data_IF_423631277209
#
_entry.id   IF_423631277209
#
_cell.length_a   1.000
_cell.length_b   1.000
_cell.length_c   1.000
_cell.angle_alpha   90.00
_cell.angle_beta   90.00
_cell.angle_gamma   90.00
#
_symmetry.space_group_name_H-M   'P 1'
#
loop_
_entity.id
_entity.type
_entity.pdbx_description
1 polymer ?
#
# COMPACT_ATOMS: atom_id res chain seq x y z
N UNK A 1 -66.97 3.53 -50.99
CA UNK A 1 -67.16 3.63 -49.83
C UNK A 1 -65.50 4.00 -49.35
N UNK A 2 -65.69 5.60 -49.29
CA UNK A 2 -64.46 6.14 -49.04
C UNK A 2 -64.63 6.80 -47.65
N UNK A 3 -63.03 5.94 -47.18
CA UNK A 3 -63.27 5.93 -45.11
C UNK A 3 -62.91 7.08 -45.21
N UNK A 4 -63.19 8.37 -44.91
CA UNK A 4 -62.77 9.61 -44.63
C UNK A 4 -62.11 9.42 -43.08
N UNK A 5 -61.02 10.03 -42.94
CA UNK A 5 -60.34 9.38 -41.71
C UNK A 5 -60.41 10.52 -40.35
N UNK A 6 -60.48 9.90 -39.53
CA UNK A 6 -60.89 10.54 -38.52
C UNK A 6 -59.98 12.00 -38.04
N UNK A 7 -58.33 11.30 -38.10
CA UNK A 7 -57.49 11.86 -37.54
C UNK A 7 -57.15 13.63 -38.27
N UNK A 8 -57.45 13.60 -39.75
CA UNK A 8 -57.11 15.04 -40.64
C UNK A 8 -58.06 15.65 -40.44
N UNK A 9 -59.44 15.33 -39.61
CA UNK A 9 -60.55 16.74 -39.70
C UNK A 9 -60.42 17.00 -37.70
N UNK A 10 -59.19 16.38 -36.73
CA UNK A 10 -58.86 16.99 -35.35
C UNK A 10 -57.81 17.67 -36.18
N UNK A 11 -57.01 17.75 -36.48
CA UNK A 11 -55.96 17.94 -36.79
C UNK A 11 -55.89 19.62 -37.39
N UNK A 12 -56.81 19.21 -38.09
CA UNK A 12 -57.56 20.66 -38.95
C UNK A 12 -57.82 21.72 -37.86
N UNK A 13 -59.05 21.01 -36.96
CA UNK A 13 -59.72 22.45 -35.97
C UNK A 13 -58.72 22.35 -34.74
N UNK A 14 -57.32 21.92 -34.29
CA UNK A 14 -56.19 21.86 -33.30
C UNK A 14 -55.55 23.57 -34.24
N UNK A 15 -55.04 23.34 -35.13
CA UNK A 15 -54.35 24.79 -35.99
C UNK A 15 -55.64 25.81 -36.14
N UNK A 16 -56.94 25.78 -36.62
CA UNK A 16 -57.33 26.65 -36.91
C UNK A 16 -57.81 27.01 -35.35
N UNK A 17 -57.95 26.34 -33.83
CA UNK A 17 -58.12 26.55 -32.74
C UNK A 17 -56.65 27.72 -32.55
N UNK A 18 -55.50 26.91 -32.61
CA UNK A 18 -54.44 27.52 -32.70
C UNK A 18 -54.24 28.58 -32.99
N UNK A 19 -54.40 28.98 -34.45
CA UNK A 19 -54.25 30.39 -34.85
C UNK A 19 -55.32 31.65 -34.38
N UNK A 20 -56.44 30.72 -33.83
CA UNK A 20 -57.67 31.76 -33.44
C UNK A 20 -57.30 32.41 -31.93
N UNK A 21 -55.51 32.07 -31.29
CA UNK A 21 -55.56 32.08 -29.82
C UNK A 21 -54.75 33.10 -29.88
N UNK A 22 -54.11 33.27 -31.05
CA UNK A 22 -53.16 34.00 -31.32
C UNK A 22 -52.91 35.66 -31.42
N UNK A 23 -54.55 36.09 -31.95
CA UNK A 23 -54.64 37.61 -32.57
C UNK A 23 -55.45 38.41 -31.38
N UNK A 24 -55.65 38.36 -29.91
CA UNK A 24 -56.36 38.62 -29.74
C UNK A 24 -55.75 38.63 -27.77
N UNK A 25 -55.01 39.39 -27.27
CA UNK A 25 -54.76 40.09 -26.46
C UNK A 25 -53.58 40.89 -25.82
N UNK A 26 -53.52 42.02 -26.77
CA UNK A 26 -52.55 42.99 -26.13
C UNK A 26 -52.93 44.57 -26.49
N UNK A 27 -52.91 45.06 -24.73
CA UNK A 27 -53.30 46.39 -24.54
C UNK A 27 -54.35 45.60 -23.12
N UNK A 28 -54.71 46.08 -21.81
CA UNK A 28 -54.54 47.50 -21.71
C UNK A 28 -54.37 47.37 -20.09
N UNK A 29 -53.54 48.53 -19.91
CA UNK A 29 -52.68 49.04 -18.35
C UNK A 29 -52.60 48.69 -16.60
N UNK A 30 -51.36 48.85 -16.96
CA UNK A 30 -50.89 48.76 -15.46
C UNK A 30 -51.49 49.75 -14.64
N UNK A 31 -52.02 49.68 -13.72
CA UNK A 31 -52.46 50.98 -12.70
C UNK A 31 -51.63 50.61 -11.32
N UNK A 32 -50.53 51.60 -11.04
CA UNK A 32 -50.43 51.48 -9.59
C UNK A 32 -51.07 51.55 -8.48
N UNK A 33 -51.81 50.60 -8.07
CA UNK A 33 -52.03 50.74 -6.95
C UNK A 33 -51.11 50.63 -5.46
N UNK A 34 -50.24 51.87 -5.33
CA UNK A 34 -50.02 51.99 -4.19
C UNK A 34 -50.17 52.16 -2.41
N UNK A 35 -50.76 51.08 -2.11
CA UNK A 35 -50.61 50.66 -0.68
C UNK A 35 -49.68 50.28 -0.50
N UNK A 36 -48.99 50.88 0.57
CA UNK A 36 -47.40 50.71 1.58
C UNK A 36 -47.97 49.17 2.56
N UNK A 37 -47.20 48.37 2.31
CA UNK A 37 -47.23 47.43 3.51
C UNK A 37 -46.80 48.33 4.71
N UNK A 38 -46.99 48.74 5.76
CA UNK A 38 -46.35 48.89 7.21
C UNK A 38 -46.33 47.59 7.50
N UNK A 39 -44.88 47.32 8.24
CA UNK A 39 -44.82 46.20 8.60
C UNK A 39 -44.92 46.96 10.50
N UNK A 40 -45.63 46.43 11.32
CA UNK A 40 -45.61 46.45 12.82
C UNK A 40 -44.50 46.69 13.26
N UNK A 41 -43.62 47.99 14.23
CA UNK A 41 -42.58 47.73 14.70
C UNK A 41 -42.15 46.45 15.92
N UNK A 42 -42.20 45.59 15.69
CA UNK A 42 -42.37 44.78 17.27
C UNK A 42 -41.48 45.75 18.38
N UNK A 43 -41.51 45.42 19.38
CA UNK A 43 -41.36 45.95 21.04
C UNK A 43 -39.57 45.62 20.96
N UNK A 44 -38.10 46.75 20.49
CA UNK A 44 -37.30 46.15 20.24
C UNK A 44 -36.58 45.86 21.65
N UNK A 45 -36.83 44.56 22.49
CA UNK A 45 -36.45 43.73 22.83
C UNK A 45 -36.36 44.42 24.66
N UNK A 46 -36.26 43.65 25.51
CA UNK A 46 -35.93 44.33 26.73
C UNK A 46 -34.76 45.10 26.57
N UNK A 47 -34.64 46.22 27.17
CA UNK A 47 -33.43 47.38 27.21
C UNK A 47 -33.00 47.09 28.57
N UNK A 48 -31.43 46.40 28.15
CA UNK A 48 -30.32 46.18 29.18
C UNK A 48 -30.52 47.73 30.34
N UNK A 49 -29.84 47.31 31.16
CA UNK A 49 -30.00 48.17 32.39
C UNK A 49 -28.79 48.83 32.08
N UNK A 50 -28.69 50.32 32.50
CA UNK A 50 -27.67 51.25 32.14
C UNK A 50 -25.63 50.62 33.12
N UNK A 51 -24.59 50.86 32.58
CA UNK A 51 -23.93 49.94 32.89
C UNK A 51 -23.15 50.58 34.49
N UNK A 52 -24.04 51.65 34.55
CA UNK A 52 -23.76 52.22 36.13
C UNK A 52 -24.33 51.37 37.44
N UNK A 53 -25.63 50.94 36.99
CA UNK A 53 -26.47 49.65 37.91
C UNK A 53 -26.26 48.29 37.80
N UNK A 54 -24.73 48.09 37.00
CA UNK A 54 -24.49 46.64 36.54
C UNK A 54 -23.61 46.54 37.39
N UNK A 55 -24.12 45.87 38.33
CA UNK A 55 -23.21 45.06 39.43
C UNK A 55 -21.78 44.42 38.48
N UNK A 56 -20.51 45.01 39.18
CA UNK A 56 -19.12 44.47 38.75
C UNK A 56 -18.95 43.30 39.55
N UNK A 57 -19.22 41.86 38.43
CA UNK A 57 -18.80 40.88 39.67
C UNK A 57 -17.23 40.81 39.64
N UNK A 58 -16.84 40.93 41.17
CA UNK A 58 -15.61 40.59 41.35
C UNK A 58 -14.75 39.65 40.63
N UNK A 59 -13.31 39.48 39.93
CA UNK A 59 -12.55 38.48 39.47
C UNK A 59 -12.55 37.47 39.89
N UNK A 60 -13.41 36.19 39.88
CA UNK A 60 -13.26 35.29 40.23
C UNK A 60 -11.74 34.60 40.40
N UNK A 61 -10.95 34.51 41.93
CA UNK A 61 -9.77 34.38 41.87
C UNK A 61 -9.43 33.05 41.60
N UNK A 62 -10.47 31.97 41.43
CA UNK A 62 -9.82 30.80 41.11
C UNK A 62 -9.49 30.45 39.22
N UNK A 63 -9.72 31.52 38.77
CA UNK A 63 -9.06 31.69 37.12
C UNK A 63 -7.67 31.76 37.09
N UNK A 64 -7.13 31.03 37.04
CA UNK A 64 -5.49 31.09 36.42
C UNK A 64 -4.94 32.41 35.86
N UNK A 65 -4.89 33.35 35.87
CA UNK A 65 -4.95 34.63 34.88
C UNK A 65 -4.16 34.44 33.92
N UNK A 66 -3.26 33.25 33.62
CA UNK A 66 -2.59 32.92 32.23
C UNK A 66 -3.62 32.34 31.37
N UNK A 67 -4.83 31.53 31.93
CA UNK A 67 -5.70 31.27 30.92
C UNK A 67 -6.49 32.06 30.35
N UNK A 68 -6.74 33.59 31.47
CA UNK A 68 -7.50 34.54 30.78
C UNK A 68 -6.58 35.62 29.26
N UNK A 69 -5.42 34.96 29.36
CA UNK A 69 -4.60 35.71 28.60
C UNK A 69 -4.63 35.05 27.32
N UNK A 70 -5.42 35.84 26.03
CA UNK A 70 -5.52 35.37 24.91
C UNK A 70 -3.82 34.65 24.28
N UNK A 71 -4.25 33.83 23.20
CA UNK A 71 -3.03 33.61 22.61
C UNK A 71 -1.56 34.27 22.40
N UNK A 72 -0.36 33.80 22.70
CA UNK A 72 0.46 34.51 22.53
C UNK A 72 0.61 35.14 21.46
N UNK A 73 1.15 36.47 21.28
CA UNK A 73 1.64 37.61 20.25
C UNK A 73 2.16 36.47 18.72
N UNK A 74 2.04 36.63 17.92
CA UNK A 74 2.55 35.90 16.52
C UNK A 74 3.79 35.71 16.25
N UNK A 75 4.70 35.29 16.33
CA UNK A 75 6.23 35.23 15.91
C UNK A 75 6.66 35.37 14.49
N UNK A 76 6.62 36.49 14.33
CA UNK A 76 6.91 37.63 12.94
C UNK A 76 8.22 37.53 12.55
N UNK A 77 8.74 38.06 13.47
CA UNK A 77 10.08 38.13 13.73
C UNK A 77 11.60 37.35 14.53
N UNK A 78 11.14 36.62 14.76
CA UNK A 78 12.21 35.31 15.53
C UNK A 78 13.11 35.29 14.54
N UNK A 79 13.93 35.35 14.08
CA UNK A 79 15.09 34.23 13.05
C UNK A 79 15.12 32.89 13.77
N UNK A 80 14.43 31.99 12.88
CA UNK A 80 14.13 30.62 13.11
C UNK A 80 15.62 29.86 13.57
N UNK A 81 15.78 29.92 14.49
CA UNK A 81 16.22 28.89 15.39
C UNK A 81 15.55 27.29 15.15
N UNK A 82 16.15 26.79 14.02
CA UNK A 82 15.91 25.20 13.42
C UNK A 82 15.59 24.92 14.46
N UNK A 83 13.86 24.55 15.48
CA UNK A 83 13.35 23.53 16.21
C UNK A 83 13.38 22.06 14.89
N UNK A 84 14.32 21.67 15.57
CA UNK A 84 14.66 20.31 15.27
C UNK A 84 13.32 19.56 14.97
N UNK A 85 13.67 18.77 13.95
CA UNK A 85 12.30 18.04 13.41
C UNK A 85 11.41 17.77 14.32
N UNK A 86 9.78 17.84 14.73
CA UNK A 86 9.24 17.09 15.23
C UNK A 86 8.63 16.29 14.46
N UNK A 87 9.21 14.84 14.75
CA UNK A 87 8.98 14.08 13.68
C UNK A 87 7.63 13.27 14.43
N UNK A 88 6.05 14.04 13.20
CA UNK A 88 5.10 14.14 13.63
C UNK A 88 5.40 12.03 13.45
N UNK A 89 5.38 11.15 13.73
CA UNK A 89 5.50 9.63 13.51
C UNK A 89 4.16 8.65 13.69
N UNK A 90 3.04 9.52 14.21
CA UNK A 90 1.81 8.57 14.83
C UNK A 90 0.48 9.46 14.28
N UNK A 91 0.40 10.50 13.55
CA UNK A 91 -1.08 10.59 13.39
C UNK A 91 -1.44 10.45 12.22
N UNK A 92 -2.32 10.37 11.39
CA UNK A 92 -3.18 10.53 10.53
C UNK A 92 -3.23 11.31 9.58
N UNK A 93 -2.34 11.31 8.78
CA UNK A 93 -1.81 12.61 7.38
C UNK A 93 -2.85 12.23 6.83
N UNK A 94 -3.90 14.21 6.42
CA UNK A 94 -4.65 13.99 5.44
C UNK A 94 -4.36 13.27 3.80
N UNK A 95 -5.54 12.77 3.62
CA UNK A 95 -5.04 12.17 2.34
C UNK A 95 -4.88 12.94 0.90
N UNK A 96 -4.92 14.44 1.57
CA UNK A 96 -5.31 15.38 0.06
C UNK A 96 -3.69 16.20 0.00
N UNK A 97 -3.17 15.93 1.18
CA UNK A 97 -1.65 16.05 1.37
C UNK A 97 -0.67 14.80 0.96
N UNK A 98 -0.30 14.94 -0.17
CA UNK A 98 0.51 13.91 -0.66
C UNK A 98 2.16 14.02 0.13
N UNK A 99 3.01 12.75 0.36
CA UNK A 99 3.88 12.46 0.73
C UNK A 99 5.37 13.60 0.39
N UNK A 100 5.40 14.67 1.28
CA UNK A 100 6.34 15.17 1.25
C UNK A 100 7.75 14.94 1.50
N UNK A 101 7.86 14.39 1.57
CA UNK A 101 9.40 13.10 2.47
C UNK A 101 10.60 13.67 1.20
N UNK A 102 11.28 13.86 1.94
CA UNK A 102 12.58 14.16 0.97
C UNK A 102 13.15 12.93 0.40
N UNK A 103 13.26 12.77 -0.89
CA UNK A 103 13.75 11.35 -1.56
C UNK A 103 15.59 11.88 -2.02
N UNK A 104 16.57 11.12 -1.33
CA UNK A 104 17.35 11.52 -1.81
C UNK A 104 18.12 10.90 -3.05
N UNK A 105 18.94 12.53 -3.69
CA UNK A 105 19.08 12.25 -4.85
C UNK A 105 20.59 11.71 -5.19
N UNK A 106 20.83 10.22 -4.88
CA UNK A 106 21.36 9.18 -4.84
C UNK A 106 20.84 8.50 -5.33
N UNK A 107 21.56 7.68 -7.27
CA UNK A 107 21.12 6.56 -7.30
C UNK A 107 21.41 5.60 -6.59
N UNK A 108 20.77 4.44 -5.96
CA UNK A 108 21.19 3.59 -5.17
C UNK A 108 21.93 2.99 -5.79
N UNK A 109 23.32 3.29 -5.02
CA UNK A 109 24.36 2.40 -5.43
C UNK A 109 24.02 0.72 -5.40
N UNK A 110 23.72 0.27 -6.86
CA UNK A 110 23.44 -1.37 -6.90
C UNK A 110 24.24 -1.93 -6.16
N UNK A 111 23.35 -2.43 -5.22
CA UNK A 111 24.08 -3.59 -4.18
C UNK A 111 25.14 -4.18 -5.25
N UNK A 112 25.97 -4.24 -5.31
CA UNK A 112 27.16 -4.76 -6.18
C UNK A 112 27.17 -6.17 -5.67
N UNK A 113 26.40 -6.93 -7.25
CA UNK A 113 25.64 -8.16 -6.99
C UNK A 113 27.11 -8.80 -7.24
N UNK A 114 27.82 -8.87 -6.15
CA UNK A 114 28.71 -10.16 -6.21
C UNK A 114 29.07 -10.64 -7.63
N UNK A 115 30.18 -10.76 -8.17
CA UNK A 115 30.18 -11.65 -9.41
C UNK A 115 30.55 -12.68 -8.75
N UNK A 116 29.73 -14.02 -9.64
CA UNK A 116 30.06 -15.54 -9.04
C UNK A 116 31.08 -15.82 -8.89
N UNK A 117 32.16 -15.48 -9.48
CA UNK A 117 33.69 -15.76 -9.27
C UNK A 117 34.45 -15.14 -7.20
N UNK A 118 33.22 -13.52 -7.03
CA UNK A 118 33.80 -13.18 -5.83
C UNK A 118 32.48 -13.87 -4.87
N UNK A 119 31.74 -14.27 -4.99
CA UNK A 119 30.58 -14.98 -4.06
C UNK A 119 31.06 -16.42 -3.90
N UNK A 120 32.00 -17.09 -4.80
CA UNK A 120 32.21 -18.22 -4.77
C UNK A 120 33.54 -18.02 -4.03
N UNK A 121 34.61 -17.26 -3.81
CA UNK A 121 35.71 -16.76 -2.85
C UNK A 121 35.47 -16.26 -1.59
N UNK A 122 34.16 -16.02 -1.59
CA UNK A 122 33.81 -15.41 -0.21
C UNK A 122 33.50 -16.58 0.79
N UNK A 123 32.43 -17.63 -0.31
CA UNK A 123 32.36 -19.10 0.22
C UNK A 123 33.86 -19.93 0.85
N UNK A 124 34.48 -20.35 0.01
CA UNK A 124 35.81 -20.62 0.12
C UNK A 124 36.94 -20.22 1.35
N UNK A 125 36.46 -19.06 1.82
CA UNK A 125 37.06 -18.48 2.39
C UNK A 125 36.07 -18.23 4.24
N UNK A 126 34.96 -18.52 3.88
CA UNK A 126 34.51 -18.61 5.12
C UNK A 126 34.88 -19.46 6.76
N UNK A 127 35.22 -18.84 7.26
CA UNK A 127 35.67 -19.31 8.31
C UNK A 127 34.99 -20.32 9.75
N UNK A 128 33.52 -19.81 9.52
CA UNK A 128 32.52 -20.74 9.74
C UNK A 128 32.26 -22.16 9.21
N UNK A 129 32.31 -22.42 7.88
CA UNK A 129 32.13 -23.57 7.04
C UNK A 129 33.41 -24.36 7.12
N UNK A 130 34.73 -24.05 7.27
CA UNK A 130 35.94 -24.51 7.56
C UNK A 130 36.11 -25.16 8.93
N UNK A 131 35.30 -24.40 9.62
CA UNK A 131 35.48 -25.01 11.30
C UNK A 131 34.52 -26.24 11.22
N UNK A 132 33.36 -25.89 10.89
CA UNK A 132 32.14 -27.32 10.71
C UNK A 132 32.34 -28.01 9.89
N UNK A 133 33.04 -28.18 8.99
CA UNK A 133 34.03 -29.61 8.30
C UNK A 133 34.71 -29.95 8.95
N UNK A 134 35.66 -29.24 9.66
CA UNK A 134 36.80 -29.84 10.32
C UNK A 134 36.11 -30.74 11.47
N UNK A 135 35.08 -30.12 12.16
CA UNK A 135 34.56 -31.37 13.38
C UNK A 135 34.22 -32.46 12.54
N UNK A 136 33.56 -32.47 11.48
CA UNK A 136 33.13 -33.25 10.42
C UNK A 136 34.28 -34.07 10.04
N UNK A 137 35.25 -34.10 9.67
CA UNK A 137 36.73 -35.31 9.48
C UNK A 137 37.10 -35.30 10.92
N UNK A 138 36.86 -34.53 11.92
CA UNK A 138 37.47 -35.53 13.53
C UNK A 138 36.10 -36.21 13.67
N UNK A 139 35.20 -36.23 13.14
CA UNK A 139 34.18 -37.36 13.35
C UNK A 139 33.25 -36.92 14.64
N UNK A 140 33.21 -35.58 15.00
CA UNK A 140 32.12 -34.98 15.45
C UNK A 140 30.94 -34.47 14.70
N UNK A 141 29.88 -35.30 16.09
CA UNK A 141 28.14 -35.09 15.37
C UNK A 141 27.98 -33.34 15.36
N UNK A 142 27.83 -32.84 14.35
CA UNK A 142 27.13 -31.74 13.85
C UNK A 142 25.43 -31.82 14.43
N UNK A 143 25.49 -30.98 15.11
CA UNK A 143 23.96 -30.09 15.16
C UNK A 143 23.08 -30.38 13.84
N UNK A 144 21.69 -30.71 14.25
CA UNK A 144 20.85 -30.44 12.90
C UNK A 144 20.69 -29.25 12.30
N UNK A 145 21.01 -27.97 12.94
CA UNK A 145 21.06 -26.71 11.74
C UNK A 145 22.36 -26.29 11.87
N UNK A 146 23.13 -26.43 11.92
CA UNK A 146 24.72 -26.84 10.94
C UNK A 146 25.28 -27.60 10.40
N UNK A 147 24.34 -28.60 10.30
CA UNK A 147 24.16 -29.73 8.60
C UNK A 147 23.67 -28.98 7.92
N UNK A 148 22.50 -28.39 8.27
CA UNK A 148 21.75 -27.64 6.84
C UNK A 148 22.20 -26.93 6.85
N UNK A 149 23.28 -25.93 7.58
CA UNK A 149 24.11 -24.85 6.77
C UNK A 149 25.30 -25.28 5.66
N UNK A 150 25.86 -26.46 6.46
CA UNK A 150 26.75 -26.69 5.14
C UNK A 150 26.43 -27.26 4.37
N UNK A 151 25.14 -28.36 4.26
CA UNK A 151 24.72 -29.00 2.94
C UNK A 151 24.02 -27.57 2.16
N UNK A 152 23.25 -26.30 2.77
CA UNK A 152 22.84 -24.97 2.09
C UNK A 152 24.55 -24.61 1.13
N UNK A 153 25.56 -24.22 1.87
CA UNK A 153 26.74 -23.96 0.90
C UNK A 153 26.96 -24.26 0.15
N UNK A 154 27.32 -26.33 0.28
CA UNK A 154 27.60 -26.60 -0.66
C UNK A 154 26.91 -26.71 -1.63
N UNK A 155 25.47 -26.49 -1.26
CA UNK A 155 24.57 -26.32 -2.84
C UNK A 155 24.91 -25.31 -3.51
N UNK A 156 25.14 -24.28 -2.46
CA UNK A 156 25.28 -22.90 -3.20
C UNK A 156 26.49 -22.82 -4.27
N UNK A 157 27.91 -23.73 -3.41
CA UNK A 157 28.59 -24.19 -4.00
C UNK A 157 29.01 -24.24 -5.34
N UNK A 158 28.24 -25.22 -5.52
CA UNK A 158 28.26 -26.14 -6.66
C UNK A 158 27.11 -25.58 -7.93
N UNK A 159 26.09 -24.70 -7.51
CA UNK A 159 25.71 -23.71 -8.58
C UNK A 159 25.95 -22.61 -9.15
N UNK A 160 27.29 -22.12 -8.54
CA UNK A 160 28.35 -21.45 -8.65
C UNK A 160 29.49 -22.02 -9.45
N UNK A 161 29.65 -23.29 -9.09
CA UNK A 161 30.57 -24.17 -10.18
C UNK A 161 30.59 -23.83 -11.11
N UNK A 162 28.81 -24.84 -11.38
CA UNK A 162 28.62 -24.75 -13.43
C UNK A 162 28.01 -23.40 -13.54
N UNK A 163 27.72 -22.69 -12.73
CA UNK A 163 27.60 -21.01 -13.94
C UNK A 163 29.27 -20.30 -14.45
N UNK A 164 29.94 -21.08 -13.63
CA UNK A 164 31.49 -20.56 -13.81
C UNK A 164 31.80 -21.77 -15.20
N UNK A 165 31.76 -22.66 -15.38
CA UNK A 165 31.94 -23.90 -16.40
C UNK A 165 32.99 -24.85 -15.72
N UNK A 166 33.52 -24.37 -14.68
CA UNK A 166 34.62 -25.02 -13.82
C UNK A 166 33.74 -26.86 -13.84
N UNK A 167 32.64 -27.25 -13.51
CA UNK A 167 32.44 -28.28 -13.60
C UNK A 167 31.17 -28.10 -14.87
N UNK A 168 31.96 -29.50 -15.81
CA UNK A 168 30.64 -29.36 -17.17
C UNK A 168 29.53 -30.24 -16.29
N UNK A 169 28.41 -30.10 -16.78
CA UNK A 169 27.57 -31.16 -17.16
C UNK A 169 27.96 -32.01 -17.57
N UNK A 170 27.76 -33.00 -17.43
CA UNK A 170 27.76 -34.45 -18.91
C UNK A 170 26.67 -33.97 -19.61
N UNK A 171 26.39 -33.69 -20.30
CA UNK A 171 24.65 -33.42 -21.04
C UNK A 171 23.80 -34.57 -20.45
N UNK A 172 23.06 -34.22 -20.01
CA UNK A 172 21.91 -35.16 -19.31
C UNK A 172 21.01 -34.85 -20.36
N UNK A 173 20.81 -34.35 -21.61
CA UNK A 173 19.66 -34.56 -22.83
C UNK A 173 20.38 -34.76 -24.31
N UNK A 174 21.26 -35.92 -24.38
CA UNK A 174 20.68 -37.06 -25.63
C UNK A 174 20.54 -38.81 -25.60
N UNK A 175 19.37 -38.89 -25.54
CA UNK A 175 19.07 -39.88 -26.30
C UNK A 175 18.96 -41.65 -25.62
N UNK A 176 17.41 -41.78 -25.24
CA UNK A 176 16.94 -43.23 -25.68
C UNK A 176 17.96 -44.32 -25.91
N UNK A 177 18.43 -44.99 -24.72
CA UNK A 177 19.00 -46.52 -24.61
C UNK A 177 17.73 -47.06 -23.27
N UNK A 178 16.79 -46.91 -23.50
CA UNK A 178 15.23 -48.35 -23.42
C UNK A 178 16.07 -49.57 -23.33
N UNK A 179 16.20 -50.81 -22.58
CA UNK A 179 16.90 -52.13 -22.37
C UNK A 179 18.04 -52.32 -22.54
N UNK A 180 18.65 -52.67 -20.94
CA UNK A 180 19.21 -53.45 -20.60
C UNK A 180 18.88 -53.83 -19.26
N UNK A 181 18.05 -54.88 -18.78
CA UNK A 181 17.24 -55.22 -17.98
C UNK A 181 18.79 -56.51 -17.39
N UNK A 182 19.65 -56.22 -17.05
CA UNK A 182 20.51 -56.88 -16.60
C UNK A 182 20.14 -57.79 -15.88
N UNK A 183 19.37 -59.06 -16.51
CA UNK A 183 19.21 -60.53 -15.67
C UNK A 183 20.28 -60.68 -14.55
N UNK A 184 20.61 -60.30 -13.40
CA UNK A 184 20.99 -60.62 -12.27
C UNK A 184 21.04 -61.90 -12.02
N UNK A 185 21.45 -62.97 -12.51
CA UNK A 185 21.21 -64.17 -12.00
C UNK A 185 21.93 -64.26 -10.71
N UNK A 186 20.92 -65.41 -10.16
CA UNK A 186 21.14 -65.15 -8.39
C UNK A 186 22.43 -65.72 -8.08
N UNK A 187 23.25 -66.47 -9.02
CA UNK A 187 24.43 -67.25 -8.66
C UNK A 187 25.97 -66.67 -8.44
N UNK A 188 25.72 -65.29 -8.73
CA UNK A 188 27.06 -64.38 -8.32
C UNK A 188 27.09 -63.21 -6.99
N UNK A 189 26.16 -64.16 -6.39
CA UNK A 189 26.28 -63.46 -4.68
C UNK A 189 27.58 -63.28 -3.85
N UNK A 190 28.33 -62.39 -3.67
CA UNK A 190 30.03 -62.60 -3.12
C UNK A 190 28.89 -63.31 -1.95
N UNK A 191 30.12 -64.65 -1.35
CA UNK A 191 30.23 -64.97 -0.33
C UNK A 191 29.70 -64.00 0.95
N UNK A 192 29.96 -63.04 1.18
CA UNK A 192 29.78 -62.20 2.09
C UNK A 192 28.15 -61.46 2.15
N UNK A 193 27.72 -61.41 1.04
CA UNK A 193 25.74 -61.24 1.07
C UNK A 193 24.82 -62.72 0.83
N UNK A 194 25.57 -63.33 0.98
CA UNK A 194 24.50 -64.66 1.79
C UNK A 194 24.04 -64.47 2.98
N UNK A 195 24.82 -63.88 3.71
CA UNK A 195 24.74 -64.40 5.72
C UNK A 195 23.81 -63.28 6.22
N UNK A 196 23.36 -62.09 5.27
CA UNK A 196 22.42 -61.13 5.27
C UNK A 196 21.04 -61.55 5.55
N UNK A 197 20.56 -62.53 5.00
CA UNK A 197 19.14 -63.01 5.06
C UNK A 197 18.81 -63.94 6.50
N UNK A 198 17.71 -62.88 6.98
CA UNK A 198 17.38 -63.24 8.22
C UNK A 198 16.83 -64.44 8.34
N UNK A 199 16.37 -64.93 7.20
CA UNK A 199 15.39 -66.33 7.29
C UNK A 199 16.05 -68.06 6.78
N UNK A 200 17.71 -67.69 7.07
CA UNK A 200 17.98 -69.09 6.91
C UNK A 200 19.01 -69.42 8.32
N UNK A 201 18.30 -68.92 9.51
CA UNK A 201 18.17 -69.44 11.08
C UNK A 201 17.16 -70.98 11.46
N UNK A 202 16.53 -70.91 10.40
CA UNK A 202 15.49 -72.18 11.41
C UNK A 202 16.11 -73.54 10.53
#
# INVERSE_FOLDING_TARGET
>A
MTMSSPFLLAVALAVMRYHIRISETVRVSCVMTRRKKSRTPGTLGVKSQPKSLRAKKQPDQRKNPEQAKGKPAGNRHSLLQQQAEHSQSGQPRDPRVGSKRKIPLVTPVKAENLTAEQELAQLENDERLQSLLEQVDKGETLTPRDRNFVNARLARYQELAKQLGIVEEEDEEEGDNADETESESEDELEPWQKFENPKDWI
#
